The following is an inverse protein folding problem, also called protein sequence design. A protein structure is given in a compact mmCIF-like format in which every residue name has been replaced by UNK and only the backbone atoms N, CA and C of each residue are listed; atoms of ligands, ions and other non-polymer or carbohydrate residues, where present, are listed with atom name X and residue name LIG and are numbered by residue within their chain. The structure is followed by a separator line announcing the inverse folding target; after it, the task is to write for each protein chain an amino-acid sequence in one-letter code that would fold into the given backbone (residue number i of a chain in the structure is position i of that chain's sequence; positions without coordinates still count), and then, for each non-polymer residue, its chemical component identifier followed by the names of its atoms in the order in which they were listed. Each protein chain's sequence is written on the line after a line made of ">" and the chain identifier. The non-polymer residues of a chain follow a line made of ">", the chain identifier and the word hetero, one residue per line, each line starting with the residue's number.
data_IF_172947537604
#
_entry.id   IF_172947537604
#
_cell.length_a   1.000
_cell.length_b   1.000
_cell.length_c   1.000
_cell.angle_alpha   90.00
_cell.angle_beta   90.00
_cell.angle_gamma   90.00
#
_symmetry.space_group_name_H-M   'P 1'
#
loop_
_entity.id
_entity.type
_entity.pdbx_description
1 polymer ?
#
# COMPACT_ATOMS: atom_id res chain seq x y z
N UNK A 1 -6.14 -0.49 -14.80
CA UNK A 1 -5.73 0.14 -13.46
C UNK A 1 -4.40 0.71 -13.06
N UNK A 2 -4.40 1.84 -13.46
CA UNK A 2 -3.05 2.99 -13.29
C UNK A 2 -3.11 4.02 -11.75
N UNK A 3 -2.29 3.27 -10.86
CA UNK A 3 -1.50 4.13 -9.80
C UNK A 3 -0.65 5.11 -9.86
N UNK A 4 -1.23 6.57 -9.86
CA UNK A 4 0.27 7.77 -9.51
C UNK A 4 -0.14 8.40 -8.11
N UNK A 5 1.17 9.22 -8.20
CA UNK A 5 1.11 9.73 -6.92
C UNK A 5 1.74 11.79 -7.01
N UNK A 6 0.79 12.43 -6.19
CA UNK A 6 1.37 13.49 -5.88
C UNK A 6 2.20 13.67 -4.61
N UNK A 7 3.49 14.70 -4.73
CA UNK A 7 4.62 14.61 -3.55
C UNK A 7 3.70 16.15 -2.94
N UNK A 8 3.50 15.74 -1.51
CA UNK A 8 3.21 17.12 -0.60
C UNK A 8 3.60 18.45 -0.84
N UNK A 9 5.26 18.31 -1.55
CA UNK A 9 5.54 19.68 -2.10
C UNK A 9 4.51 20.27 -2.88
N UNK A 10 3.78 19.69 -3.71
CA UNK A 10 2.93 19.90 -4.56
C UNK A 10 1.51 19.59 -3.99
N UNK A 11 1.02 19.93 -3.16
CA UNK A 11 -0.02 19.15 -2.35
C UNK A 11 -1.41 20.34 -2.27
N UNK A 12 -0.60 21.36 -2.65
CA UNK A 12 -1.93 23.01 -3.05
C UNK A 12 -2.69 22.17 -3.86
N UNK A 13 -3.91 22.96 -4.06
CA UNK A 13 -4.89 23.33 -5.19
C UNK A 13 -4.51 23.40 -6.46
N UNK A 14 -3.57 24.06 -6.66
CA UNK A 14 -2.84 24.54 -7.77
C UNK A 14 -1.61 23.54 -8.26
N UNK A 15 -1.00 23.27 -7.51
CA UNK A 15 -0.04 22.12 -7.11
C UNK A 15 -0.52 20.31 -7.86
N UNK A 16 -1.66 20.16 -6.90
CA UNK A 16 -2.13 19.22 -7.53
C UNK A 16 -2.80 18.53 -9.07
N UNK A 17 -3.31 19.91 -9.30
CA UNK A 17 -3.65 20.06 -11.12
C UNK A 17 -2.53 19.67 -11.76
N UNK A 18 -1.63 20.26 -11.43
CA UNK A 18 -0.45 20.73 -12.29
C UNK A 18 0.69 19.50 -12.24
N UNK A 19 0.43 18.71 -11.22
CA UNK A 19 0.98 17.47 -11.07
C UNK A 19 0.49 16.21 -11.45
N UNK A 20 -0.91 16.62 -11.75
CA UNK A 20 -1.78 15.39 -12.45
C UNK A 20 -1.34 15.66 -13.65
N UNK A 21 -1.73 16.92 -13.93
CA UNK A 21 -1.25 17.20 -15.82
C UNK A 21 -0.25 16.45 -16.20
N UNK A 22 0.84 16.50 -15.52
CA UNK A 22 2.36 16.47 -15.87
C UNK A 22 2.40 14.92 -16.08
N UNK A 23 2.05 13.97 -14.83
CA UNK A 23 1.66 12.40 -14.60
C UNK A 23 0.64 12.26 -15.81
N UNK A 24 -0.36 12.45 -16.33
CA UNK A 24 -1.24 12.34 -17.39
C UNK A 24 -0.40 12.43 -18.89
N UNK A 25 0.44 13.59 -18.77
CA UNK A 25 0.97 13.63 -19.94
C UNK A 25 2.51 12.36 -19.94
N UNK A 26 2.82 12.16 -18.85
CA UNK A 26 3.88 11.44 -19.38
C UNK A 26 3.53 9.74 -18.79
N UNK A 27 2.73 9.90 -19.00
CA UNK A 27 1.73 8.05 -18.78
C UNK A 27 0.82 8.09 -20.67
N UNK A 28 0.82 9.16 -21.06
CA UNK A 28 0.26 9.06 -22.07
C UNK A 28 -1.36 8.71 -22.40
N UNK A 29 -1.65 9.20 -21.10
CA UNK A 29 -3.16 8.62 -21.07
C UNK A 29 -3.59 10.37 -20.88
N UNK A 30 -5.06 9.85 -20.80
CA UNK A 30 -6.29 11.18 -20.43
C UNK A 30 -6.83 10.88 -19.13
N UNK A 31 -6.72 9.63 -18.12
CA UNK A 31 -7.26 9.42 -17.23
C UNK A 31 -6.01 8.38 -16.30
N UNK A 32 -5.99 9.15 -15.00
CA UNK A 32 -5.18 7.90 -13.63
C UNK A 32 -6.48 7.20 -12.89
N UNK A 33 -7.14 5.85 -12.84
CA UNK A 33 -7.49 5.35 -12.38
C UNK A 33 -7.37 5.29 -10.67
N UNK A 34 -6.35 5.93 -9.87
CA UNK A 34 -6.05 6.01 -8.44
C UNK A 34 -4.79 7.20 -8.00
N UNK A 35 -4.96 8.25 -7.62
CA UNK A 35 -3.90 9.09 -7.53
C UNK A 35 -4.38 9.90 -5.84
N UNK A 36 -3.02 9.75 -5.49
CA UNK A 36 -2.54 8.89 -4.46
C UNK A 36 -1.88 10.83 -3.54
N UNK A 37 -1.65 11.10 -2.46
CA UNK A 37 -1.19 11.98 -2.02
C UNK A 37 -0.20 11.17 -1.40
N UNK A 38 1.00 11.31 -1.40
CA UNK A 38 2.29 10.44 -1.62
C UNK A 38 2.82 10.56 0.09
N UNK A 39 2.68 11.42 0.59
CA UNK A 39 2.39 11.29 2.72
C UNK A 39 2.66 12.56 3.08
N UNK A 40 2.23 12.71 4.50
CA UNK A 40 1.77 13.74 4.99
C UNK A 40 2.54 14.79 4.45
N UNK A 41 2.05 16.52 4.37
CA UNK A 41 2.77 17.40 4.56
C UNK A 41 2.09 18.77 5.22
N UNK A 42 2.42 20.04 4.94
CA UNK A 42 2.16 21.09 5.46
C UNK A 42 0.92 21.73 4.70
N UNK A 43 0.65 21.27 3.53
CA UNK A 43 -0.81 22.00 3.02
C UNK A 43 -1.52 21.44 3.57
N UNK A 44 -2.68 22.10 4.61
CA UNK A 44 -4.13 21.65 4.98
C UNK A 44 -4.49 20.18 4.29
N UNK A 45 -4.85 19.58 4.69
CA UNK A 45 -4.99 18.02 4.01
C UNK A 45 -6.61 18.51 3.55
N UNK A 46 -7.56 19.36 3.66
CA UNK A 46 -8.68 19.84 3.39
C UNK A 46 -8.51 20.68 1.95
N UNK A 47 -7.58 20.82 1.63
CA UNK A 47 -7.04 21.65 0.75
C UNK A 47 -6.93 20.56 -0.59
N UNK A 48 -6.31 19.79 -0.10
CA UNK A 48 -5.43 18.83 -0.93
C UNK A 48 -6.93 17.71 -1.51
N UNK A 49 -7.90 17.21 -0.46
CA UNK A 49 -9.33 17.01 -0.61
C UNK A 49 -9.73 17.47 -1.84
N UNK A 50 -9.92 18.87 -1.87
CA UNK A 50 -10.79 19.75 -2.39
C UNK A 50 -10.06 19.76 -3.98
N UNK A 51 -9.07 19.57 -4.17
CA UNK A 51 -8.13 19.44 -5.20
C UNK A 51 -8.16 18.68 -6.06
N UNK A 52 -8.49 16.83 -5.15
CA UNK A 52 -8.56 15.59 -5.62
C UNK A 52 -9.90 15.46 -5.99
N UNK A 53 -11.00 16.10 -5.43
CA UNK A 53 -12.50 16.11 -5.87
C UNK A 53 -12.39 16.73 -7.44
N UNK A 54 -12.36 17.62 -7.66
CA UNK A 54 -12.25 19.00 -8.21
C UNK A 54 -11.13 18.24 -9.84
N UNK A 55 -10.01 16.85 -9.35
CA UNK A 55 -9.63 16.03 -10.67
C UNK A 55 -11.02 15.21 -10.81
N UNK A 56 -11.43 14.79 -9.80
CA UNK A 56 -12.28 13.57 -10.30
C UNK A 56 -13.49 13.84 -10.93
N UNK A 57 -13.87 14.85 -10.54
CA UNK A 57 -15.12 15.75 -11.13
C UNK A 57 -14.82 16.48 -12.56
N UNK A 58 -13.71 16.58 -13.09
CA UNK A 58 -13.03 17.05 -14.67
C UNK A 58 -12.85 15.46 -15.09
N UNK A 59 -12.63 14.57 -14.71
CA UNK A 59 -12.48 13.15 -15.31
C UNK A 59 -11.05 12.63 -15.20
N UNK A 60 -10.32 13.48 -14.90
CA UNK A 60 -8.73 13.65 -14.75
C UNK A 60 -8.10 12.08 -13.95
N UNK A 61 -9.15 12.01 -12.87
CA UNK A 61 -8.52 10.52 -12.36
C UNK A 61 -9.78 10.28 -11.63
N UNK A 62 -10.01 8.75 -12.03
CA UNK A 62 -11.30 8.12 -11.04
C UNK A 62 -11.18 8.04 -9.99
N UNK A 63 -10.42 7.77 -9.04
CA UNK A 63 -10.28 7.66 -7.60
C UNK A 63 -9.14 8.25 -6.41
N UNK A 64 -8.98 8.58 -5.90
CA UNK A 64 -8.15 9.13 -4.89
C UNK A 64 -7.66 8.47 -3.58
N UNK A 65 -6.72 8.53 -2.99
CA UNK A 65 -6.48 7.79 -1.89
C UNK A 65 -5.38 8.60 -1.45
N UNK A 66 -4.41 8.06 -0.28
CA UNK A 66 -3.18 8.51 0.31
C UNK A 66 -2.56 7.17 0.59
N UNK A 67 -1.15 7.64 0.84
CA UNK A 67 0.01 6.81 1.05
C UNK A 67 0.88 7.42 2.71
N UNK A 68 0.97 6.26 3.30
CA UNK A 68 2.09 7.00 4.50
C UNK A 68 1.16 7.84 5.33
N UNK A 69 0.12 7.40 5.81
CA UNK A 69 -1.08 7.79 6.94
C UNK A 69 -0.56 7.24 8.03
N UNK A 70 -1.07 7.25 9.25
CA UNK A 70 -1.35 6.74 10.34
C UNK A 70 -2.49 6.18 10.89
N UNK A 71 -2.85 6.18 11.61
CA UNK A 71 -4.44 5.62 12.07
C UNK A 71 -5.23 6.84 12.39
N UNK A 72 -3.83 8.37 13.31
CA UNK A 72 -4.96 9.18 13.88
C UNK A 72 -4.95 10.17 12.37
N UNK A 73 -3.77 10.26 11.34
CA UNK A 73 -4.52 11.18 10.01
C UNK A 73 -4.95 10.36 9.53
N UNK A 74 -5.41 9.31 9.29
CA UNK A 74 -6.22 8.23 8.69
C UNK A 74 -7.59 9.05 9.25
N UNK A 75 -7.57 8.63 10.75
CA UNK A 75 -8.91 9.51 11.65
C UNK A 75 -9.27 11.16 11.39
N UNK A 76 -8.34 11.98 11.06
CA UNK A 76 -8.47 13.29 10.81
C UNK A 76 -9.06 13.50 9.41
N UNK A 77 -8.47 12.55 8.31
CA UNK A 77 -8.94 12.53 6.63
C UNK A 77 -10.60 12.16 6.85
N UNK A 78 -10.53 10.88 7.17
CA UNK A 78 -12.34 10.98 7.06
C UNK A 78 -13.05 11.86 7.65
N UNK A 79 -12.89 12.49 8.66
CA UNK A 79 -13.24 13.82 9.37
C UNK A 79 -13.83 14.77 8.69
N UNK A 80 -12.75 15.09 7.53
CA UNK A 80 -13.28 16.30 6.28
C UNK A 80 -13.67 16.37 5.68
N UNK A 81 -14.51 17.40 4.83
CA UNK A 81 -15.32 17.45 4.29
C UNK A 81 -15.03 16.70 2.76
N UNK A 82 -15.94 15.66 2.10
CA UNK A 82 -15.52 14.41 1.29
C UNK A 82 -14.19 13.65 1.31
N UNK A 83 -13.56 13.45 2.69
CA UNK A 83 -12.19 12.98 2.85
C UNK A 83 -12.51 11.44 3.67
N UNK A 84 -13.98 10.95 3.57
CA UNK A 84 -14.69 9.64 3.82
C UNK A 84 -14.98 8.78 2.62
N UNK A 85 -14.15 9.96 0.89
CA UNK A 85 -14.27 9.35 -0.44
C UNK A 85 -12.63 8.83 -0.43
N UNK A 86 -12.03 8.73 0.53
CA UNK A 86 -10.33 7.97 0.32
C UNK A 86 -10.54 6.56 0.00
N UNK A 87 -9.94 5.90 -1.09
CA UNK A 87 -10.34 4.85 -1.60
C UNK A 87 -9.17 3.72 -0.95
N UNK A 88 -7.70 4.22 -0.23
CA UNK A 88 -6.53 3.47 -0.08
C UNK A 88 -6.04 3.84 0.53
N UNK A 89 -5.14 3.71 1.61
CA UNK A 89 -3.78 3.87 2.30
C UNK A 89 -3.00 3.07 2.00
N UNK A 90 -1.56 3.47 0.95
CA UNK A 90 -0.64 2.67 0.69
C UNK A 90 0.51 2.86 1.36
N UNK A 91 0.92 1.85 2.24
CA UNK A 91 1.99 2.13 3.49
C UNK A 91 2.90 0.59 3.16
N UNK A 92 3.91 0.79 4.30
CA UNK A 92 5.19 -0.29 4.36
C UNK A 92 4.22 -1.43 5.05
N UNK A 93 4.67 -2.59 4.56
CA UNK A 93 3.56 -3.74 5.03
C UNK A 93 4.08 -5.10 4.23
N UNK A 94 4.80 -5.60 5.40
CA UNK A 94 5.46 -7.29 4.85
C UNK A 94 5.92 -8.32 6.31
N UNK A 95 6.15 -9.16 5.92
CA UNK A 95 6.42 -9.97 7.35
C UNK A 95 7.41 -9.14 8.27
N UNK A 96 8.16 -8.42 7.81
CA UNK A 96 9.71 -7.70 8.88
C UNK A 96 8.91 -6.45 9.25
N UNK A 97 7.93 -5.70 8.66
CA UNK A 97 7.08 -4.64 8.74
C UNK A 97 5.81 -4.94 9.13
N UNK A 98 5.29 -5.07 10.34
CA UNK A 98 3.90 -5.47 10.49
C UNK A 98 3.74 -4.24 11.86
N UNK A 99 3.59 -3.28 11.90
CA UNK A 99 3.44 -2.26 12.51
C UNK A 99 2.17 -2.01 12.29
N UNK A 100 1.40 -1.95 11.33
CA UNK A 100 0.43 -1.37 10.62
C UNK A 100 -0.73 -2.35 11.44
N UNK A 101 -0.64 -3.52 12.02
CA UNK A 101 -1.79 -4.98 11.67
C UNK A 101 -2.01 -4.67 13.80
N UNK A 102 -1.42 -3.61 14.12
CA UNK A 102 -1.81 -2.93 15.47
C UNK A 102 -3.15 -2.63 15.89
N UNK A 103 -3.36 -1.63 14.89
CA UNK A 103 -4.39 -0.33 14.85
C UNK A 103 -4.79 0.20 13.03
N UNK A 104 -3.80 0.65 12.40
CA UNK A 104 -4.56 0.87 11.01
C UNK A 104 -5.19 0.10 10.09
N UNK A 105 -4.51 -0.90 10.29
CA UNK A 105 -5.04 -2.39 9.69
C UNK A 105 -6.26 -2.51 10.00
N UNK A 106 -6.86 -2.96 11.47
CA UNK A 106 -8.25 -3.62 11.48
C UNK A 106 -9.30 -2.06 11.59
N UNK A 107 -8.17 -0.84 12.04
CA UNK A 107 -9.13 0.33 11.78
C UNK A 107 -9.46 0.58 10.17
N UNK A 108 -8.61 0.31 8.96
CA UNK A 108 -8.94 0.28 7.56
C UNK A 108 -10.10 -0.47 7.20
N UNK A 109 -9.70 -1.99 7.81
CA UNK A 109 -10.88 -2.96 7.53
C UNK A 109 -12.25 -2.79 7.76
N UNK A 110 -12.61 -2.14 8.98
CA UNK A 110 -13.74 -2.03 9.35
C UNK A 110 -14.53 -1.29 8.46
N UNK A 111 -13.71 0.36 7.76
CA UNK A 111 -14.00 0.99 7.12
C UNK A 111 -14.37 0.87 5.81
N UNK A 112 -13.39 -0.80 5.61
CA UNK A 112 -13.60 -1.08 3.97
C UNK A 112 -12.37 0.14 3.07
N UNK A 113 -11.52 0.39 3.63
CA UNK A 113 -10.49 0.95 3.04
C UNK A 113 -9.42 0.15 3.27
N UNK A 114 -9.17 -0.15 1.48
CA UNK A 114 -7.93 -1.47 1.70
C UNK A 114 -6.50 -0.44 1.94
N UNK A 115 -5.62 -1.57 2.13
CA UNK A 115 -4.45 -1.29 2.14
C UNK A 115 -3.49 -1.42 0.69
N UNK A 116 -2.60 -0.35 0.47
CA UNK A 116 -1.45 -1.28 -0.62
C UNK A 116 -0.63 -1.54 0.18
N UNK A 117 -0.03 -2.57 0.09
CA UNK A 117 0.91 -2.55 0.88
C UNK A 117 2.72 -2.29 -0.04
N UNK A 118 3.09 -1.52 0.49
CA UNK A 118 4.50 -1.37 -0.58
C UNK A 118 5.52 -1.81 0.22
N UNK A 119 6.85 -2.08 -0.60
CA UNK A 119 7.59 -3.19 -0.38
C UNK A 119 7.45 -4.49 0.27
N UNK A 120 6.34 -5.43 -0.33
CA UNK A 120 6.14 -6.25 0.10
C UNK A 120 7.05 -7.66 0.39
N UNK A 121 8.44 -7.24 -0.03
CA UNK A 121 9.52 -8.29 0.10
C UNK A 121 10.58 -7.92 0.62
N UNK A 122 10.57 -6.73 1.53
CA UNK A 122 11.53 -5.81 2.22
C UNK A 122 12.52 -5.39 1.18
N UNK A 123 12.54 -4.82 -0.40
CA UNK A 123 13.43 -4.25 -0.87
C UNK A 123 14.37 -5.83 -1.44
N UNK A 124 14.04 -6.97 -1.30
CA UNK A 124 14.62 -8.09 -1.32
C UNK A 124 15.17 -8.84 -0.40
N UNK A 125 15.24 -8.43 0.91
CA UNK A 125 15.91 -8.83 1.72
C UNK A 125 14.78 -9.98 2.26
N UNK A 126 13.87 -10.10 1.97
CA UNK A 126 12.96 -11.32 2.77
C UNK A 126 13.38 -12.51 1.75
N UNK A 127 13.59 -11.92 0.27
CA UNK A 127 13.81 -13.24 -0.63
C UNK A 127 14.91 -14.20 0.07
N UNK A 128 15.94 -13.71 0.61
CA UNK A 128 17.18 -14.17 1.19
C UNK A 128 17.51 -14.97 2.49
N UNK A 129 15.70 -14.31 3.03
CA UNK A 129 15.69 -14.65 4.63
C UNK A 129 15.44 -16.30 5.09
N UNK A 130 16.68 -16.66 5.20
CA UNK A 130 16.25 -17.97 5.91
C UNK A 130 15.20 -18.64 6.91
N UNK A 131 14.70 -17.60 7.53
CA UNK A 131 13.96 -17.98 7.74
C UNK A 131 11.96 -18.56 7.19
N UNK A 132 12.14 -18.41 5.83
CA UNK A 132 11.04 -18.45 4.70
C UNK A 132 11.65 -19.87 4.64
N UNK A 133 12.26 -20.20 4.38
CA UNK A 133 13.23 -21.77 4.15
C UNK A 133 12.10 -23.21 4.15
N UNK A 134 12.03 -23.31 5.66
CA UNK A 134 11.01 -23.71 5.92
C UNK A 134 9.58 -23.82 5.33
N UNK A 135 8.94 -23.04 5.39
CA UNK A 135 7.85 -22.82 4.56
C UNK A 135 7.83 -22.76 3.37
N UNK A 136 9.01 -22.37 2.50
CA UNK A 136 8.68 -22.20 0.94
C UNK A 136 9.05 -23.72 0.46
N UNK A 137 10.06 -24.51 1.07
CA UNK A 137 10.20 -26.33 0.99
C UNK A 137 8.78 -26.29 0.79
N UNK A 138 8.17 -26.10 1.76
CA UNK A 138 6.48 -27.08 1.85
C UNK A 138 5.69 -26.85 0.73
N UNK A 139 5.88 -25.77 0.02
CA UNK A 139 5.20 -25.52 -0.92
C UNK A 139 5.87 -24.98 -2.27
N UNK A 140 6.72 -26.18 -2.39
CA UNK A 140 8.06 -25.82 -3.41
C UNK A 140 7.76 -24.40 -3.54
N UNK A 141 8.46 -23.45 -3.24
CA UNK A 141 7.80 -21.78 -3.54
C UNK A 141 9.46 -21.32 -3.03
N UNK A 142 9.51 -19.98 -3.90
CA UNK A 142 10.48 -19.17 -3.57
C UNK A 142 10.33 -18.59 -2.38
N UNK A 143 11.36 -17.72 -1.01
CA UNK A 143 10.97 -17.14 0.24
C UNK A 143 10.27 -15.99 -0.67
N UNK A 144 10.53 -15.42 -1.83
CA UNK A 144 9.81 -14.45 -2.31
C UNK A 144 8.29 -14.67 -2.08
N UNK A 145 8.08 -15.78 -3.13
CA UNK A 145 6.93 -16.09 -2.94
C UNK A 145 6.06 -16.27 -1.80
N UNK A 146 6.55 -16.80 -1.24
CA UNK A 146 5.91 -16.76 1.21
C UNK A 146 5.75 -15.73 1.16
N UNK A 147 6.88 -14.86 1.39
CA UNK A 147 6.49 -13.37 1.44
C UNK A 147 5.20 -12.56 1.11
N UNK A 148 5.19 -12.58 -0.62
CA UNK A 148 4.29 -11.95 -1.38
C UNK A 148 2.55 -13.25 -0.82
N UNK A 149 2.78 -14.28 -1.20
CA UNK A 149 1.65 -15.09 -0.71
C UNK A 149 0.92 -14.85 0.99
N UNK A 150 2.10 -14.22 1.86
CA UNK A 150 1.81 -13.97 3.15
C UNK A 150 1.02 -12.43 3.16
N UNK A 151 1.64 -11.55 2.21
CA UNK A 151 0.79 -9.84 2.30
C UNK A 151 -0.30 -10.30 1.85
N UNK A 152 -0.47 -10.73 0.66
CA UNK A 152 -2.02 -11.04 0.01
C UNK A 152 -3.10 -11.42 0.85
N UNK A 153 -2.54 -12.80 1.86
CA UNK A 153 -3.20 -13.36 2.73
C UNK A 153 -4.82 -12.45 3.95
N UNK A 154 -3.95 -11.24 4.28
CA UNK A 154 -4.31 -10.28 4.80
C UNK A 154 -5.24 -9.71 4.30
N UNK A 155 -6.71 -9.99 5.49
CA UNK A 155 -7.71 -9.18 5.04
C UNK A 155 -7.53 -7.71 4.22
N UNK A 156 -8.13 -7.12 2.81
CA UNK A 156 -8.37 -5.83 2.79
C UNK A 156 -7.18 -5.35 1.97
N UNK A 157 -5.61 -6.00 1.95
CA UNK A 157 -4.07 -5.54 1.80
C UNK A 157 -4.12 -6.20 0.15
N UNK A 158 -3.61 -4.87 -0.61
CA UNK A 158 -2.73 -5.28 -1.86
C UNK A 158 -1.47 -5.52 -1.94
N UNK A 159 -1.08 -6.84 -2.06
CA UNK A 159 0.89 -6.20 -2.61
C UNK A 159 1.08 -5.63 -3.56
N UNK A 160 1.94 -4.58 -3.62
CA UNK A 160 2.84 -3.76 -5.01
C UNK A 160 4.24 -4.45 -5.40
N UNK A 161 4.59 -5.84 -5.43
CA UNK A 161 5.89 -5.88 -5.87
C UNK A 161 6.82 -5.18 -6.99
N UNK A 162 7.87 -4.66 -6.79
CA UNK A 162 8.33 -3.99 -8.58
C UNK A 162 9.09 -5.77 -8.81
N UNK A 163 9.25 -5.79 -9.73
CA UNK A 163 10.03 -6.29 -10.98
C UNK A 163 10.77 -6.05 -11.74
N UNK A 164 11.95 -5.95 -12.54
CA UNK A 164 12.62 -5.68 -13.49
C UNK A 164 12.97 -6.42 -14.13
N UNK A 165 13.04 -8.23 -14.02
CA UNK A 165 13.41 -9.20 -14.71
C UNK A 165 12.23 -9.82 -14.69
N UNK A 166 11.41 -10.44 -16.06
CA UNK A 166 10.51 -11.34 -16.55
C UNK A 166 10.31 -12.09 -15.53
N UNK A 167 11.23 -12.84 -15.21
CA UNK A 167 11.13 -14.13 -14.03
C UNK A 167 10.91 -14.00 -12.74
N UNK A 168 11.33 -12.87 -12.13
CA UNK A 168 10.17 -12.61 -11.11
C UNK A 168 9.08 -11.58 -11.25
N UNK A 169 8.69 -11.14 -12.27
CA UNK A 169 7.48 -10.64 -12.72
C UNK A 169 6.78 -12.71 -12.99
N UNK A 170 7.28 -13.70 -13.20
CA UNK A 170 6.93 -14.98 -13.43
C UNK A 170 6.34 -15.48 -11.65
N UNK A 171 7.40 -15.17 -11.24
CA UNK A 171 7.55 -15.71 -9.50
C UNK A 171 6.38 -15.14 -8.97
N UNK A 172 6.70 -13.49 -8.86
CA UNK A 172 5.36 -13.33 -7.87
C UNK A 172 3.77 -13.33 -8.88
N UNK A 173 3.80 -13.40 -9.90
CA UNK A 173 2.18 -13.62 -10.04
C UNK A 173 1.64 -15.31 -9.72
N UNK A 174 2.58 -16.37 -9.74
CA UNK A 174 2.56 -17.44 -8.92
C UNK A 174 2.50 -17.40 -7.63
N UNK A 175 2.67 -16.78 -6.73
CA UNK A 175 2.53 -16.50 -5.43
C UNK A 175 0.69 -16.43 -5.30
N UNK A 176 0.01 -16.04 -5.79
CA UNK A 176 -1.10 -16.24 -6.22
C UNK A 176 -1.93 -17.49 -5.76
N UNK A 177 -1.26 -18.54 -6.07
CA UNK A 177 -1.94 -19.45 -6.70
C UNK A 177 -1.61 -20.35 -4.98
N UNK A 178 -0.64 -20.16 -3.91
CA UNK A 178 0.22 -20.44 -2.70
C UNK A 178 -1.09 -20.68 -2.03
N UNK A 179 -1.40 -21.38 -1.08
CA UNK A 179 -2.60 -20.84 0.35
C UNK A 179 -1.25 -21.54 1.38
N UNK A 180 -1.46 -20.62 2.10
CA UNK A 180 -0.82 -20.77 3.63
C UNK A 180 -1.73 -21.97 4.14
N UNK A 181 -0.97 -22.24 5.02
CA UNK A 181 -2.08 -23.10 5.80
C UNK A 181 -1.92 -22.37 7.47
N UNK A 182 -2.53 -23.05 8.09
CA UNK A 182 -2.31 -22.47 9.70
C UNK A 182 -1.19 -22.98 10.52
N UNK A 183 -0.57 -23.92 9.72
CA UNK A 183 1.27 -24.15 10.65
C UNK A 183 1.43 -22.60 9.88
N UNK A 184 2.00 -22.90 8.36
CA UNK A 184 2.54 -22.09 7.86
C UNK A 184 2.41 -20.88 8.72
N UNK A 185 1.45 -20.29 8.77
CA UNK A 185 1.05 -18.98 9.44
C UNK A 185 1.48 -18.80 10.76
N UNK A 186 1.30 -20.04 11.56
CA UNK A 186 1.88 -20.01 13.12
C UNK A 186 3.78 -19.78 13.15
N UNK A 187 4.14 -20.43 11.97
CA UNK A 187 6.05 -20.63 12.03
C UNK A 187 5.96 -19.09 11.75
N UNK A 188 5.10 -18.49 10.62
CA UNK A 188 5.64 -16.99 10.14
C UNK A 188 5.56 -16.10 11.40
N UNK A 189 4.44 -16.41 12.20
CA UNK A 189 4.21 -15.11 13.22
C UNK A 189 5.21 -15.19 14.65
N UNK A 190 5.82 -16.50 14.53
CA UNK A 190 7.02 -16.72 15.70
C UNK A 190 8.37 -16.29 15.27
N UNK A 191 8.31 -16.70 13.65
CA UNK A 191 9.83 -16.15 13.40
C UNK A 191 9.47 -14.75 12.86
N UNK A 192 8.40 -13.84 13.27
CA UNK A 192 8.31 -12.48 12.57
C UNK A 192 7.01 -12.05 13.46
N UNK A 193 7.20 -11.95 14.59
CA UNK A 193 6.29 -11.51 15.77
C UNK A 193 5.31 -9.99 15.45
N UNK A 194 3.87 -10.26 15.54
CA UNK A 194 3.18 -9.47 15.49
C UNK A 194 3.22 -8.41 16.61
N UNK A 195 2.98 -6.98 15.86
CA UNK A 195 3.00 -6.16 17.27
C UNK A 195 2.02 -5.99 18.20
N UNK A 196 2.51 -5.96 19.71
CA UNK A 196 1.76 -5.74 20.83
C UNK A 196 1.81 -4.67 21.26
N UNK A 197 1.85 -3.69 20.71
CA UNK A 197 1.40 -2.08 21.17
C UNK A 197 1.94 -1.15 19.86
N UNK A 198 0.90 0.18 19.70
CA UNK A 198 0.92 0.87 18.77
C UNK A 198 2.69 1.44 19.19
N UNK A 199 3.12 1.53 17.53
CA UNK A 199 4.50 1.89 16.73
C UNK A 199 4.24 3.56 16.11
N UNK A 200 5.29 4.21 15.99
CA UNK A 200 5.31 5.27 14.50
C UNK A 200 5.01 4.54 13.22
N UNK A 201 4.66 4.95 12.55
CA UNK A 201 4.46 4.15 11.57
C UNK A 201 5.93 4.34 10.79
N UNK A 202 6.09 3.50 9.98
CA UNK A 202 7.48 2.89 9.21
C UNK A 202 7.42 3.15 7.96
N UNK A 203 8.33 3.81 7.30
CA UNK A 203 8.27 4.58 5.97
C UNK A 203 10.15 4.39 5.81
N UNK A 204 9.94 4.30 3.80
CA UNK A 204 10.94 4.56 3.13
C UNK A 204 11.23 4.94 2.00
#
# INVERSE_FOLDING_TARGET
>A
FLVSKVPPTNASRAGVKRACENSLKRLATDRIDLYLLHWPGSVPLAETVEAFEALKAAGKIRHWGVSNFDTDEMEELVGLPSGANVQTNQVLYNLSRRGPEFDLAPWSLERGIPLMAYSPVEQGALARNARLDAVAARHKATAAQIALAWVMAQPGVIAIPKASRQEHVRQNAAALDIKLTAQDLAELDRAFPPPTRKRGLEMI
#
